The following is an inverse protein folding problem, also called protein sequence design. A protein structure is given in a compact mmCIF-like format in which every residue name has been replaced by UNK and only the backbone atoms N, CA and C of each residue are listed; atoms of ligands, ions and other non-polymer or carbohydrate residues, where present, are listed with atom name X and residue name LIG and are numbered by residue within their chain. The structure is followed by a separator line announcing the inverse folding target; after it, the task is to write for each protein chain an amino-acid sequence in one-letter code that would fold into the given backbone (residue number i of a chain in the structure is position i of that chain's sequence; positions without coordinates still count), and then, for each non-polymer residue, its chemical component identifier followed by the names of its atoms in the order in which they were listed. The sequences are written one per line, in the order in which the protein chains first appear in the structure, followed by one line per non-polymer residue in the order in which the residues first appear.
data_IF_705472039906
#
_entry.id   IF_705472039906
#
_cell.length_a   1.000
_cell.length_b   1.000
_cell.length_c   1.000
_cell.angle_alpha   90.00
_cell.angle_beta   90.00
_cell.angle_gamma   90.00
#
_symmetry.space_group_name_H-M   'P 1'
#
loop_
_entity.id
_entity.type
_entity.pdbx_description
1 polymer ?
#
# COMPACT_ATOMS: atom_id res chain seq x y z
N UNK A 1 -11.88 12.60 10.62
CA UNK A 1 -12.24 10.85 10.23
C UNK A 1 -12.28 10.68 8.96
N UNK A 2 -12.42 9.96 8.26
CA UNK A 2 -12.78 9.34 6.75
C UNK A 2 -13.97 9.32 6.89
N UNK A 3 -15.16 9.91 6.52
CA UNK A 3 -16.80 8.86 6.73
C UNK A 3 -16.73 7.58 5.67
N UNK A 4 -16.07 7.83 4.70
CA UNK A 4 -16.33 6.28 3.77
C UNK A 4 -16.17 4.98 4.34
N UNK A 5 -15.00 4.54 4.68
CA UNK A 5 -14.42 3.91 4.90
C UNK A 5 -14.71 3.51 6.21
N UNK A 6 -15.81 3.40 6.82
CA UNK A 6 -16.38 2.27 7.95
C UNK A 6 -16.90 1.18 8.21
N UNK A 7 -17.38 0.30 8.70
CA UNK A 7 -17.94 -0.84 9.09
C UNK A 7 -19.59 -0.46 8.99
N UNK A 8 -20.26 0.89 9.73
CA UNK A 8 -21.27 1.26 9.79
C UNK A 8 -21.26 1.51 7.97
N UNK A 9 -20.78 2.81 7.83
CA UNK A 9 -21.17 3.35 6.40
C UNK A 9 -21.12 2.02 5.25
N UNK A 10 -20.56 1.31 5.52
CA UNK A 10 -20.60 0.07 4.33
C UNK A 10 -21.89 -0.72 4.60
N UNK A 11 -22.12 -0.97 6.10
CA UNK A 11 -23.47 -1.57 6.03
C UNK A 11 -24.72 -0.44 5.65
N UNK A 12 -24.47 0.47 5.88
CA UNK A 12 -25.72 1.75 5.59
C UNK A 12 -25.69 1.35 4.21
N UNK A 13 -24.52 1.47 3.15
CA UNK A 13 -24.41 1.30 2.07
C UNK A 13 -25.26 0.25 1.64
N UNK A 14 -25.08 -1.26 1.87
CA UNK A 14 -25.11 -2.73 1.72
C UNK A 14 -27.26 -1.92 1.91
N UNK A 15 -27.20 -1.91 2.57
CA UNK A 15 -28.48 -1.68 3.13
C UNK A 15 -29.68 -1.07 2.45
N UNK A 16 -29.08 0.22 2.10
CA UNK A 16 -29.73 1.00 0.95
C UNK A 16 -30.14 0.43 -0.52
N UNK A 17 -28.87 -0.55 -1.08
CA UNK A 17 -28.74 -0.87 -2.08
C UNK A 17 -28.74 -2.48 -2.64
N UNK A 18 -29.12 -3.51 -1.42
CA UNK A 18 -29.47 -4.81 -1.35
C UNK A 18 -30.67 -5.02 -0.59
N UNK A 19 -31.82 -6.06 -0.68
CA UNK A 19 -33.07 -6.41 -0.09
C UNK A 19 -32.82 -7.30 1.44
N UNK A 20 -31.42 -8.42 0.05
CA UNK A 20 -30.60 -9.23 1.27
C UNK A 20 -29.62 -10.39 1.27
N UNK A 21 -29.06 -10.70 1.61
CA UNK A 21 -28.12 -11.96 1.22
C UNK A 21 -28.24 -13.01 0.81
N UNK A 22 -27.93 -13.95 0.07
CA UNK A 22 -28.50 -15.28 -0.42
C UNK A 22 -27.71 -16.10 0.83
N UNK A 23 -28.41 -17.66 0.78
CA UNK A 23 -27.47 -18.83 1.68
C UNK A 23 -26.55 -19.20 0.85
N UNK A 24 -26.48 -19.11 -0.02
CA UNK A 24 -25.66 -20.56 -0.75
C UNK A 24 -24.31 -19.76 -0.82
N UNK A 25 -23.00 -20.27 -0.22
CA UNK A 25 -22.09 -19.90 0.09
C UNK A 25 -21.08 -20.50 -1.17
N UNK A 26 -20.02 -19.34 -1.99
CA UNK A 26 -19.46 -19.78 -2.93
C UNK A 26 -17.59 -19.55 -2.84
N UNK A 27 -16.77 -19.90 -2.79
CA UNK A 27 -15.35 -19.24 -2.67
C UNK A 27 -15.00 -19.08 -3.78
N UNK A 28 -14.73 -17.63 -4.31
CA UNK A 28 -13.95 -17.42 -5.45
C UNK A 28 -12.44 -16.68 -4.97
N UNK A 29 -12.40 -16.47 -6.19
CA UNK A 29 -10.78 -15.89 -6.59
C UNK A 29 -10.54 -14.59 -7.11
N UNK A 30 -10.02 -13.83 -6.29
CA UNK A 30 -9.97 -12.39 -6.84
C UNK A 30 -8.42 -12.02 -6.96
N UNK A 31 -7.82 -11.63 -8.06
CA UNK A 31 -7.23 -11.18 -8.89
C UNK A 31 -6.75 -9.61 -8.43
N UNK A 32 -5.96 -8.93 -7.98
CA UNK A 32 -5.15 -8.04 -8.37
C UNK A 32 -3.75 -7.83 -8.79
N UNK A 33 -3.68 -8.33 -10.17
CA UNK A 33 -2.53 -8.58 -10.31
C UNK A 33 -1.01 -9.48 -9.74
N UNK A 34 -1.50 -9.96 -8.53
CA UNK A 34 -0.34 -11.25 -7.77
C UNK A 34 -0.60 -12.24 -8.21
N UNK A 35 0.14 -13.23 -8.12
CA UNK A 35 0.24 -14.46 -8.60
C UNK A 35 -0.89 -15.07 -7.94
N UNK A 36 -0.94 -15.11 -6.45
CA UNK A 36 -1.62 -15.27 -5.54
C UNK A 36 -2.79 -15.20 -5.11
N UNK A 37 -4.33 -15.40 -5.96
CA UNK A 37 -5.48 -14.82 -6.05
C UNK A 37 -5.72 -14.62 -4.27
N UNK A 38 -6.44 -13.71 -3.66
CA UNK A 38 -7.26 -13.59 -2.62
C UNK A 38 -8.76 -14.42 -2.73
N UNK A 39 -8.93 -15.46 -1.42
CA UNK A 39 -9.94 -16.38 -1.74
C UNK A 39 -10.51 -15.77 -0.80
N UNK A 40 -11.96 -15.78 -1.18
CA UNK A 40 -12.99 -15.09 -0.09
C UNK A 40 -14.25 -16.13 -0.38
N UNK A 41 -14.61 -16.53 0.32
CA UNK A 41 -16.43 -16.69 0.67
C UNK A 41 -17.33 -15.34 0.78
N UNK A 42 -18.51 -16.20 -0.44
CA UNK A 42 -19.36 -15.06 -0.77
C UNK A 42 -20.66 -15.86 -0.91
N UNK A 43 -21.68 -14.75 -0.67
CA UNK A 43 -22.81 -15.16 -0.84
C UNK A 43 -23.49 -14.26 -2.16
N UNK A 44 -24.61 -14.41 -2.90
CA UNK A 44 -24.99 -13.71 -3.66
C UNK A 44 -25.90 -12.54 -3.04
N UNK A 45 -26.17 -11.46 -3.81
CA UNK A 45 -27.10 -10.40 -3.20
C UNK A 45 -28.34 -10.51 -3.79
N UNK A 46 -29.47 -10.05 -3.13
CA UNK A 46 -30.99 -9.67 -3.41
C UNK A 46 -30.71 -8.24 -3.85
N UNK A 47 -30.39 -7.76 -4.73
CA UNK A 47 -30.07 -6.61 -5.28
C UNK A 47 -31.66 -5.39 -5.13
N UNK A 48 -31.64 -4.33 -4.72
CA UNK A 48 -32.93 -3.43 -4.98
C UNK A 48 -32.85 -2.84 -6.21
N UNK A 49 -33.69 -3.21 -7.14
CA UNK A 49 -33.95 -2.59 -8.64
C UNK A 49 -33.22 -2.76 -9.56
N UNK A 50 -33.26 -2.51 -11.19
CA UNK A 50 -32.52 -3.04 -11.70
C UNK A 50 -31.58 -2.24 -12.43
N UNK A 51 -31.70 -0.93 -11.44
CA UNK A 51 -30.21 0.09 -11.65
C UNK A 51 -29.76 -0.29 -10.12
N UNK A 52 -29.25 -0.90 -9.24
CA UNK A 52 -28.95 -0.79 -8.69
C UNK A 52 -26.81 -0.77 -8.59
N UNK A 53 -26.37 0.24 -7.74
CA UNK A 53 -25.09 0.16 -8.01
C UNK A 53 -24.30 -1.03 -7.97
N UNK A 54 -24.54 -2.18 -7.19
CA UNK A 54 -23.77 -3.66 -6.57
C UNK A 54 -24.10 -4.05 -8.29
N UNK A 55 -25.30 -3.87 -9.75
CA UNK A 55 -24.97 -4.55 -10.59
C UNK A 55 -23.86 -4.18 -11.51
N UNK A 56 -23.36 -2.68 -11.39
CA UNK A 56 -22.44 -2.17 -12.08
C UNK A 56 -20.86 -1.72 -11.37
N UNK A 57 -19.59 -1.76 -12.24
CA UNK A 57 -18.62 -1.10 -11.66
C UNK A 57 -18.34 -0.54 -12.35
N UNK A 58 -17.48 0.74 -12.29
CA UNK A 58 -17.07 1.82 -12.86
C UNK A 58 -15.54 1.35 -13.38
N UNK A 59 -15.11 1.31 -14.62
CA UNK A 59 -14.07 0.80 -14.92
C UNK A 59 -13.09 2.31 -15.91
N UNK A 60 -11.89 2.70 -15.67
CA UNK A 60 -11.60 3.95 -16.79
C UNK A 60 -10.66 3.14 -17.70
N UNK A 61 -10.58 3.19 -18.99
CA UNK A 61 -9.63 2.75 -20.14
C UNK A 61 -9.28 3.77 -20.79
N UNK A 62 -8.03 4.12 -20.95
CA UNK A 62 -7.25 4.88 -21.74
C UNK A 62 -7.78 4.33 -23.16
N UNK A 63 -8.41 5.45 -23.96
CA UNK A 63 -8.82 5.10 -25.27
C UNK A 63 -8.01 5.30 -26.32
N UNK A 64 -7.78 4.99 -27.94
CA UNK A 64 -6.75 4.92 -28.53
C UNK A 64 -6.60 6.38 -28.83
N UNK A 65 -7.26 7.44 -28.41
CA UNK A 65 -6.52 8.47 -28.64
C UNK A 65 -5.98 9.09 -27.45
N UNK A 66 -5.55 8.46 -26.03
CA UNK A 66 -5.31 8.78 -24.67
C UNK A 66 -5.56 9.46 -23.85
N UNK A 67 -7.09 9.20 -24.05
CA UNK A 67 -8.15 10.16 -23.50
C UNK A 67 -8.78 9.07 -22.62
N UNK A 68 -9.00 9.23 -21.02
CA UNK A 68 -9.81 8.46 -20.19
C UNK A 68 -11.20 8.63 -20.59
N UNK A 69 -11.82 7.22 -20.94
CA UNK A 69 -12.81 6.70 -20.55
C UNK A 69 -13.58 6.15 -19.76
N UNK A 70 -14.87 6.17 -19.51
CA UNK A 70 -15.43 5.76 -18.59
C UNK A 70 -16.55 4.80 -19.02
N UNK A 71 -16.36 3.20 -18.83
CA UNK A 71 -17.44 2.21 -18.97
C UNK A 71 -17.74 2.05 -17.93
N UNK A 72 -19.34 1.21 -17.63
CA UNK A 72 -20.05 0.96 -17.02
C UNK A 72 -20.26 -0.06 -17.33
N UNK A 73 -19.25 -1.26 -16.63
CA UNK A 73 -19.19 -2.76 -16.99
C UNK A 73 -20.00 -3.26 -15.20
N UNK A 74 -20.76 -4.57 -16.37
CA UNK A 74 -21.61 -5.79 -15.52
C UNK A 74 -21.05 -6.07 -13.78
N UNK A 75 -21.26 -5.82 -13.00
CA UNK A 75 -20.83 -6.48 -11.61
C UNK A 75 -21.76 -7.24 -11.33
N UNK A 76 -20.76 -8.59 -10.69
CA UNK A 76 -21.74 -9.99 -10.10
C UNK A 76 -22.24 -9.00 -8.60
N UNK A 77 -23.06 -9.67 -8.52
CA UNK A 77 -24.12 -9.16 -7.47
C UNK A 77 -23.34 -9.94 -5.98
N UNK A 78 -22.02 -9.58 -5.38
CA UNK A 78 -22.07 -10.82 -4.59
C UNK A 78 -21.14 -10.11 -3.17
N UNK A 79 -21.59 -10.37 -2.42
CA UNK A 79 -21.48 -10.41 -0.60
C UNK A 79 -20.78 -11.37 -0.07
N UNK A 80 -19.86 -10.86 1.41
CA UNK A 80 -19.11 -11.32 2.32
C UNK A 80 -20.61 -11.40 3.29
N UNK A 81 -20.83 -12.40 3.89
CA UNK A 81 -22.07 -12.29 5.29
C UNK A 81 -21.31 -11.44 6.37
N UNK A 82 -22.45 -10.74 7.11
CA UNK A 82 -22.27 -9.82 8.13
C UNK A 82 -21.39 -10.53 9.16
N UNK A 83 -22.30 -11.85 9.41
CA UNK A 83 -21.19 -12.66 10.40
C UNK A 83 -19.76 -12.97 10.33
N UNK A 84 -19.58 -13.25 9.08
CA UNK A 84 -18.05 -13.42 8.66
C UNK A 84 -16.99 -12.57 8.65
N UNK A 85 -17.54 -11.53 8.92
CA UNK A 85 -16.58 -9.71 8.74
C UNK A 85 -15.40 -9.69 9.34
N UNK A 86 -15.83 -10.53 10.74
CA UNK A 86 -14.84 -9.93 11.83
C UNK A 86 -13.58 -11.27 11.61
N UNK A 87 -13.99 -12.48 11.07
CA UNK A 87 -12.83 -13.49 10.63
C UNK A 87 -11.73 -13.24 9.89
N UNK A 88 -12.37 -12.28 8.71
CA UNK A 88 -11.77 -11.96 7.36
C UNK A 88 -10.43 -11.08 7.93
N UNK A 89 -10.56 -10.06 9.13
CA UNK A 89 -9.58 -9.47 9.86
C UNK A 89 -7.98 -10.16 9.37
N UNK A 90 -7.98 -11.32 10.52
CA UNK A 90 -6.72 -12.03 10.51
C UNK A 90 -6.49 -12.84 8.95
N UNK A 91 -7.76 -13.21 8.40
CA UNK A 91 -7.18 -14.16 7.24
C UNK A 91 -6.80 -13.23 6.42
N UNK A 92 -6.75 -11.81 6.05
CA UNK A 92 -6.44 -10.99 5.14
C UNK A 92 -4.83 -10.81 5.89
N UNK A 93 -4.58 -10.47 7.13
CA UNK A 93 -4.00 -10.59 7.77
C UNK A 93 -2.35 -11.52 7.47
N UNK A 94 -2.73 -12.48 7.52
CA UNK A 94 -1.99 -13.57 7.05
C UNK A 94 -1.59 -13.40 5.46
N UNK A 95 -2.79 -13.13 4.56
CA UNK A 95 -2.46 -13.54 2.90
C UNK A 95 -1.30 -12.36 2.94
N UNK A 96 -1.49 -10.89 3.64
CA UNK A 96 -0.38 -10.35 3.70
C UNK A 96 1.08 -10.27 4.04
N UNK A 97 1.15 -11.15 5.02
CA UNK A 97 2.37 -11.47 6.05
C UNK A 97 3.70 -12.61 5.03
N UNK A 98 2.35 -13.70 4.32
CA UNK A 98 2.85 -14.58 3.43
C UNK A 98 3.54 -13.76 2.55
N UNK A 99 2.93 -12.92 1.80
CA UNK A 99 4.06 -12.14 0.91
C UNK A 99 5.00 -11.73 1.37
N UNK A 100 4.84 -11.20 2.35
CA UNK A 100 6.09 -10.31 2.75
C UNK A 100 7.44 -11.17 3.65
N UNK A 101 6.80 -12.33 4.08
CA UNK A 101 7.87 -13.40 4.48
C UNK A 101 8.33 -14.35 3.70
N UNK A 102 7.95 -14.68 2.39
CA UNK A 102 8.31 -15.70 1.61
C UNK A 102 8.07 -15.19 -0.40
N UNK A 103 7.69 -13.84 -0.50
CA UNK A 103 7.77 -13.74 -2.06
C UNK A 103 7.35 -12.10 -2.25
N UNK A 104 8.63 -11.70 -1.74
CA UNK A 104 8.83 -10.04 -2.23
C UNK A 104 9.18 -9.49 -3.19
N UNK A 105 9.87 -11.04 -3.93
CA UNK A 105 10.33 -10.94 -5.20
C UNK A 105 9.46 -10.28 -6.59
N UNK A 106 8.60 -11.20 -6.01
CA UNK A 106 7.41 -11.29 -6.96
C UNK A 106 6.44 -9.78 -6.71
N UNK A 107 6.56 -9.70 -5.01
CA UNK A 107 5.56 -8.62 -5.22
C UNK A 107 6.02 -7.37 -5.34
N UNK A 108 7.54 -7.10 -5.64
CA UNK A 108 8.14 -5.74 -5.85
C UNK A 108 7.74 -5.69 -7.67
N UNK A 109 7.82 -6.93 -8.34
CA UNK A 109 7.60 -6.95 -9.92
C UNK A 109 5.99 -6.11 -10.25
N UNK A 110 4.97 -6.20 -9.08
CA UNK A 110 3.75 -5.90 -9.58
C UNK A 110 3.21 -4.48 -8.57
N UNK A 111 3.94 -4.13 -7.36
CA UNK A 111 4.08 -3.25 -6.81
C UNK A 111 3.49 -2.12 -7.55
N UNK A 112 3.74 -1.55 -8.62
CA UNK A 112 3.71 -0.33 -9.17
C UNK A 112 3.47 -0.98 -10.54
N UNK A 113 2.24 -0.46 -11.16
CA UNK A 113 2.07 -0.58 -12.44
C UNK A 113 3.15 -0.07 -13.58
N UNK A 114 3.10 -0.07 -14.78
CA UNK A 114 4.33 -0.19 -15.44
C UNK A 114 4.30 2.22 -16.11
N UNK A 115 3.11 2.41 -15.53
CA UNK A 115 3.44 3.91 -15.81
C UNK A 115 3.32 4.75 -14.72
N UNK A 116 3.70 4.05 -13.68
CA UNK A 116 4.19 5.00 -12.37
C UNK A 116 5.71 4.81 -12.37
N UNK A 117 6.27 5.45 -10.88
CA UNK A 117 7.36 6.16 -10.68
C UNK A 117 8.59 4.58 -10.25
N UNK A 118 9.12 4.30 -11.62
CA UNK A 118 10.55 3.61 -11.53
C UNK A 118 11.15 3.73 -10.49
N UNK A 119 11.52 5.00 -10.04
CA UNK A 119 12.23 4.97 -8.61
C UNK A 119 11.69 4.61 -7.28
N UNK A 120 10.31 4.71 -7.23
CA UNK A 120 9.33 3.95 -6.11
C UNK A 120 9.71 2.67 -6.21
N UNK A 121 9.73 2.07 -7.67
CA UNK A 121 9.81 0.37 -7.68
C UNK A 121 11.07 0.06 -7.10
N UNK A 122 12.55 1.06 -7.45
CA UNK A 122 13.53 0.17 -7.40
C UNK A 122 13.72 0.64 -5.78
N UNK A 123 13.47 1.94 -5.31
CA UNK A 123 13.85 1.90 -3.91
C UNK A 123 12.90 1.06 -2.96
N UNK A 124 11.88 0.09 -3.65
CA UNK A 124 10.74 -0.56 -2.56
C UNK A 124 11.52 -1.94 -2.57
N UNK A 125 12.70 -2.24 -3.91
CA UNK A 125 13.13 -3.18 -4.28
C UNK A 125 14.35 -3.37 -3.38
N UNK A 126 15.42 -2.56 -3.32
CA UNK A 126 16.61 -2.61 -2.34
C UNK A 126 16.08 -2.57 -1.14
N UNK A 127 14.73 -2.27 -0.53
CA UNK A 127 14.52 -2.13 1.13
C UNK A 127 13.88 -3.62 0.99
N UNK A 128 13.18 -4.65 -0.02
CA UNK A 128 12.92 -5.82 0.19
C UNK A 128 14.25 -6.95 -0.02
N UNK A 129 15.28 -6.26 -0.78
CA UNK A 129 16.81 -7.17 -0.51
C UNK A 129 17.05 -7.31 0.65
N UNK A 130 17.08 -6.18 0.86
CA UNK A 130 18.31 -5.75 2.63
C UNK A 130 16.99 -6.52 4.05
N UNK A 131 15.68 -6.22 3.26
CA UNK A 131 14.79 -7.07 4.36
C UNK A 131 15.51 -8.89 4.05
N UNK A 132 15.09 -9.40 3.16
CA UNK A 132 15.27 -10.58 2.71
C UNK A 132 16.95 -11.50 3.01
N UNK A 133 17.70 -10.61 3.31
CA UNK A 133 18.92 -10.71 3.17
C UNK A 133 19.40 -11.04 5.01
N UNK A 134 18.71 -10.27 5.79
CA UNK A 134 18.53 -10.44 6.91
C UNK A 134 17.59 -11.09 7.42
N UNK A 135 17.07 -11.91 6.77
CA UNK A 135 16.06 -12.84 6.99
C UNK A 135 16.71 -14.47 6.54
N UNK A 136 17.85 -14.39 5.93
CA UNK A 136 18.25 -15.31 5.25
C UNK A 136 19.52 -15.83 6.16
N UNK A 137 19.99 -14.66 6.89
CA UNK A 137 21.17 -14.37 7.79
C UNK A 137 20.49 -15.24 9.53
N UNK A 138 19.23 -15.11 9.34
CA UNK A 138 18.37 -15.65 10.78
C UNK A 138 18.14 -14.15 11.62
N UNK A 139 18.42 -12.93 10.95
CA UNK A 139 18.29 -11.96 11.61
C UNK A 139 17.31 -10.77 11.03
N UNK A 140 16.09 -11.51 11.45
CA UNK A 140 14.72 -10.29 11.02
C UNK A 140 14.65 -9.53 11.71
N UNK A 141 13.70 -8.59 10.79
CA UNK A 141 13.70 -7.34 11.28
C UNK A 141 11.97 -7.04 11.24
N UNK A 142 11.67 -7.43 12.55
CA UNK A 142 10.50 -7.51 12.41
C UNK A 142 9.43 -6.06 12.18
N UNK A 143 10.11 -4.88 12.80
CA UNK A 143 9.54 -3.92 12.14
C UNK A 143 9.89 -3.42 10.96
N UNK A 144 10.67 -3.74 10.34
CA UNK A 144 11.05 -3.26 8.56
C UNK A 144 9.81 -4.74 7.82
N UNK A 145 9.31 -5.42 8.61
CA UNK A 145 8.44 -6.81 8.35
C UNK A 145 7.24 -5.88 8.02
N UNK A 146 6.45 -5.23 9.20
CA UNK A 146 5.25 -4.81 9.39
C UNK A 146 5.71 -3.30 8.53
N UNK A 147 6.13 -2.83 8.41
CA UNK A 147 6.26 -1.60 7.58
C UNK A 147 6.47 -2.05 6.13
N UNK A 148 6.64 -3.16 5.87
CA UNK A 148 6.91 -3.53 4.39
C UNK A 148 4.99 -4.35 3.84
N UNK A 149 4.54 -5.05 5.10
CA UNK A 149 3.10 -5.45 5.26
C UNK A 149 2.43 -4.21 4.79
N UNK A 150 2.54 -2.87 5.36
CA UNK A 150 1.75 -1.87 4.97
C UNK A 150 1.62 -1.69 3.76
N UNK A 151 2.76 -1.79 2.86
CA UNK A 151 3.28 -1.08 1.80
C UNK A 151 1.98 -2.23 0.67
N UNK A 152 2.20 -3.34 0.91
CA UNK A 152 1.55 -4.86 0.51
C UNK A 152 0.37 -4.46 0.45
N UNK A 153 -0.23 -3.99 1.76
CA UNK A 153 -1.96 -3.54 1.77
C UNK A 153 -2.43 -2.42 1.45
N UNK A 154 -1.28 -1.70 0.85
CA UNK A 154 -2.11 -0.30 0.34
C UNK A 154 -1.85 -0.27 -1.03
N UNK A 155 -1.16 -1.65 -1.59
CA UNK A 155 -0.79 -2.10 -2.85
C UNK A 155 -1.85 -2.69 -3.07
N UNK A 156 -2.76 -3.78 -2.60
CA UNK A 156 -4.34 -4.37 -2.57
C UNK A 156 -5.32 -3.50 -2.75
N UNK A 157 -5.38 -2.12 -1.63
CA UNK A 157 -6.60 -1.15 -1.83
C UNK A 157 -6.35 -0.11 -3.22
N UNK A 158 -5.48 -0.01 -3.74
CA UNK A 158 -5.34 0.68 -4.93
C UNK A 158 -6.02 -0.48 -6.09
N UNK A 159 -5.68 -1.55 -6.30
CA UNK A 159 -5.89 -2.39 -7.53
C UNK A 159 -7.62 -2.98 -7.32
N UNK A 160 -7.79 -3.24 -8.01
CA UNK A 160 -9.56 -3.48 -8.80
C UNK A 160 -9.28 -5.10 -8.52
N UNK A 161 -10.37 -5.49 -7.42
CA UNK A 161 -10.16 -7.00 -6.85
C UNK A 161 -11.23 -7.52 -7.97
N UNK A 162 -10.70 -8.22 -8.98
CA UNK A 162 -11.49 -9.09 -10.07
C UNK A 162 -11.56 -10.49 -9.99
N UNK A 163 -12.44 -10.97 -10.72
CA UNK A 163 -12.57 -12.78 -10.46
C UNK A 163 -12.12 -12.98 -11.62
N UNK A 164 -11.00 -14.16 -11.08
CA UNK A 164 -9.91 -14.76 -12.14
C UNK A 164 -11.69 -15.57 -13.08
N UNK A 165 -10.58 -16.28 -13.71
CA UNK A 165 -11.43 -16.91 -15.20
C UNK A 165 -12.42 -18.35 -14.58
N UNK A 166 -11.65 -19.24 -13.40
CA UNK A 166 -12.09 -20.17 -13.03
C UNK A 166 -13.75 -19.67 -11.83
N UNK A 167 -13.49 -18.38 -11.20
CA UNK A 167 -14.29 -17.96 -10.51
C UNK A 167 -15.65 -17.30 -10.89
N UNK A 168 -14.92 -16.20 -11.93
CA UNK A 168 -16.01 -15.93 -13.14
C UNK A 168 -17.18 -16.89 -13.22
N UNK A 169 -16.44 -18.42 -14.05
CA UNK A 169 -17.41 -19.76 -14.39
C UNK A 169 -18.23 -19.57 -13.84
N UNK A 170 -17.75 -20.01 -12.30
CA UNK A 170 -18.89 -20.17 -10.77
C UNK A 170 -19.82 -19.12 -11.20
N UNK A 171 -19.69 -18.05 -10.63
CA UNK A 171 -20.41 -17.37 -10.55
C UNK A 171 -21.43 -16.80 -11.62
N UNK A 172 -21.07 -17.11 -12.97
CA UNK A 172 -21.85 -17.48 -14.04
C UNK A 172 -23.29 -18.25 -13.93
N UNK A 173 -22.45 -19.64 -13.61
CA UNK A 173 -23.63 -21.22 -13.56
C UNK A 173 -24.51 -20.72 -12.13
N UNK A 174 -23.89 -20.23 -11.11
CA UNK A 174 -24.43 -20.07 -9.98
C UNK A 174 -25.65 -18.82 -10.01
N UNK A 175 -25.45 -17.89 -10.73
CA UNK A 175 -26.05 -17.06 -11.05
C UNK A 175 -26.96 -16.73 -12.30
N UNK A 176 -26.36 -17.76 -13.00
CA UNK A 176 -27.56 -17.50 -14.32
C UNK A 176 -26.87 -16.28 -15.67
N UNK A 177 -26.59 -15.42 -15.48
CA UNK A 177 -25.61 -14.57 -15.51
C UNK A 177 -24.36 -14.50 -15.95
N UNK A 178 -24.29 -13.79 -17.64
CA UNK A 178 -23.40 -13.83 -18.18
C UNK A 178 -22.60 -12.50 -17.15
N UNK A 179 -21.40 -12.68 -17.24
CA UNK A 179 -20.25 -11.27 -16.90
C UNK A 179 -18.69 -11.01 -17.83
N UNK A 180 -18.58 -9.44 -17.90
CA UNK A 180 -17.68 -9.42 -18.67
C UNK A 180 -16.58 -9.80 -18.13
N UNK A 181 -15.14 -9.57 -18.78
CA UNK A 181 -14.07 -10.28 -18.66
C UNK A 181 -13.68 -8.80 -17.60
N UNK A 182 -12.54 -9.16 -16.56
CA UNK A 182 -12.18 -8.56 -15.77
C UNK A 182 -13.19 -7.79 -14.99
N UNK A 183 -14.27 -8.89 -14.61
CA UNK A 183 -15.48 -8.02 -13.41
C UNK A 183 -14.77 -8.24 -11.98
N UNK A 184 -15.68 -7.20 -11.40
CA UNK A 184 -15.26 -7.34 -9.92
C UNK A 184 -16.55 -7.17 -9.15
N UNK A 185 -16.64 -7.78 -8.05
CA UNK A 185 -17.89 -8.16 -7.11
C UNK A 185 -17.88 -6.62 -5.94
N UNK A 186 -18.61 -5.25 -6.89
CA UNK A 186 -18.12 -3.89 -6.10
C UNK A 186 -18.83 -4.35 -4.94
N UNK A 187 -19.63 -5.01 -4.13
CA UNK A 187 -20.16 -4.70 -2.70
C UNK A 187 -19.17 -5.61 -2.03
N UNK A 188 -18.81 -7.01 -2.17
CA UNK A 188 -17.44 -8.16 -1.82
C UNK A 188 -16.09 -7.47 -1.81
N UNK A 189 -16.39 -6.67 -3.12
CA UNK A 189 -14.98 -5.31 -3.44
C UNK A 189 -14.76 -4.56 -1.98
N UNK A 190 -15.71 -4.06 -1.93
CA UNK A 190 -15.74 -2.91 -0.71
C UNK A 190 -15.87 -3.00 0.35
N UNK A 191 -16.30 -4.55 0.69
CA UNK A 191 -16.21 -4.76 2.37
C UNK A 191 -14.73 -5.64 2.34
N UNK A 192 -13.81 -5.94 1.20
CA UNK A 192 -13.04 -6.42 1.39
C UNK A 192 -11.94 -5.54 1.68
N UNK A 193 -11.75 -4.35 1.55
CA UNK A 193 -11.11 -2.93 1.21
C UNK A 193 -11.65 -2.45 3.14
N UNK A 194 -12.36 -2.48 3.24
CA UNK A 194 -12.40 -2.03 4.60
C UNK A 194 -12.01 -2.53 5.70
N UNK A 195 -12.19 -4.24 5.62
CA UNK A 195 -11.44 -4.70 6.23
C UNK A 195 -9.66 -4.66 6.27
N UNK A 196 -9.41 -4.69 4.72
CA UNK A 196 -8.09 -4.18 4.97
C UNK A 196 -7.65 -2.94 5.30
N UNK A 197 -8.41 -2.45 5.31
CA UNK A 197 -8.20 -0.68 5.87
C UNK A 197 -8.22 -0.49 7.53
N UNK A 198 -9.02 -0.91 8.20
CA UNK A 198 -9.26 -1.45 9.97
C UNK A 198 -8.03 -2.18 9.83
N UNK A 199 -7.42 -2.90 9.68
CA UNK A 199 -6.38 -3.88 10.32
C UNK A 199 -4.85 -2.97 10.00
N UNK A 200 -5.01 -2.22 8.67
CA UNK A 200 -3.92 -1.32 8.39
C UNK A 200 -4.13 -0.10 9.30
N UNK A 201 -5.23 0.44 10.02
CA UNK A 201 -4.90 1.57 10.38
C UNK A 201 -4.02 1.60 12.08
N UNK A 202 -4.32 0.07 12.93
CA UNK A 202 -3.56 -0.28 13.76
C UNK A 202 -2.60 -0.79 13.43
N UNK A 203 -1.77 -1.28 12.62
CA UNK A 203 -0.43 -1.33 12.32
C UNK A 203 0.27 -0.55 11.87
N UNK A 204 -0.13 0.63 11.25
CA UNK A 204 0.48 1.70 10.90
C UNK A 204 0.91 2.70 12.50
N UNK A 205 0.30 2.49 13.43
CA UNK A 205 0.33 3.28 14.48
C UNK A 205 0.95 2.52 15.52
N UNK A 206 1.42 1.00 15.59
CA UNK A 206 2.01 0.25 15.95
C UNK A 206 3.48 0.47 15.51
N UNK A 207 3.94 0.27 13.93
CA UNK A 207 5.03 0.70 13.48
C UNK A 207 6.15 2.20 13.57
N UNK A 208 4.73 3.03 13.76
CA UNK A 208 5.11 4.29 14.29
C UNK A 208 5.77 4.76 15.57
N UNK A 209 5.02 3.94 16.50
CA UNK A 209 5.31 4.15 18.23
C UNK A 209 6.62 2.87 17.87
N UNK A 210 6.66 1.75 17.26
CA UNK A 210 7.71 0.80 17.31
C UNK A 210 9.62 1.55 17.14
N UNK A 211 8.96 2.57 15.86
CA UNK A 211 9.48 2.95 14.94
C UNK A 211 10.20 4.70 15.63
N UNK A 212 9.24 5.20 16.44
CA UNK A 212 9.40 5.87 17.87
C UNK A 212 10.40 5.73 18.34
N UNK A 213 10.48 4.45 19.04
CA UNK A 213 11.39 3.85 19.90
C UNK A 213 12.57 3.69 19.74
N UNK A 214 12.47 2.90 18.58
CA UNK A 214 14.12 2.64 17.89
C UNK A 214 14.68 3.83 17.85
N UNK A 215 14.24 5.02 17.39
CA UNK A 215 14.75 6.25 17.05
C UNK A 215 15.20 6.85 18.44
N UNK A 216 14.54 6.78 19.88
CA UNK A 216 14.81 7.70 20.68
C UNK A 216 16.02 6.30 21.81
N UNK A 217 15.71 4.86 21.58
CA UNK A 217 16.30 4.26 22.74
C UNK A 217 17.91 4.51 22.35
N UNK A 218 18.81 3.86 23.26
CA UNK A 218 20.16 3.47 23.43
C UNK A 218 20.30 2.13 23.56
N UNK A 219 19.66 1.56 23.35
CA UNK A 219 19.86 0.11 23.02
C UNK A 219 21.50 -0.15 23.05
N UNK A 220 22.61 -0.77 23.55
CA UNK A 220 23.61 -1.64 23.15
C UNK A 220 23.73 -2.30 22.72
N UNK A 221 22.80 -3.40 22.62
CA UNK A 221 22.77 -4.22 21.94
C UNK A 221 22.36 -4.32 20.43
N UNK A 222 22.05 -3.14 19.86
CA UNK A 222 21.57 -3.04 18.40
C UNK A 222 22.76 -1.86 18.31
N UNK A 223 23.53 -1.92 17.15
CA UNK A 223 24.57 -0.95 16.45
C UNK A 223 24.10 -0.01 16.36
N UNK A 224 24.61 1.45 15.93
CA UNK A 224 23.87 3.03 15.51
C UNK A 224 23.94 2.77 13.98
N UNK A 225 24.63 1.50 13.05
CA UNK A 225 24.74 1.70 11.63
C UNK A 225 23.18 1.09 11.32
N UNK A 226 23.36 -0.51 12.60
CA UNK A 226 22.05 -1.48 12.16
C UNK A 226 20.38 -0.49 12.41
N UNK A 227 20.32 0.35 13.30
CA UNK A 227 19.49 1.21 14.12
C UNK A 227 19.14 1.94 12.59
N UNK A 228 20.07 2.85 11.75
CA UNK A 228 19.94 3.62 10.87
C UNK A 228 19.44 2.75 9.96
N UNK A 229 19.99 1.72 9.27
CA UNK A 229 19.46 0.97 8.12
C UNK A 229 18.55 0.34 8.18
N UNK A 230 17.48 0.19 9.49
CA UNK A 230 16.27 -0.23 9.81
C UNK A 230 15.65 1.29 9.87
N UNK A 231 15.84 1.68 10.61
CA UNK A 231 15.07 3.52 10.52
C UNK A 231 14.42 3.73 9.18
N UNK A 232 15.68 4.12 8.94
CA UNK A 232 15.39 4.56 7.08
C UNK A 232 15.24 3.59 6.62
N UNK A 233 15.28 2.39 6.54
CA UNK A 233 14.38 1.38 5.62
C UNK A 233 12.90 1.88 5.80
N UNK A 234 12.41 1.75 6.96
CA UNK A 234 10.70 1.99 7.45
C UNK A 234 10.48 3.39 7.12
N UNK A 235 11.08 4.02 7.68
CA UNK A 235 10.90 5.85 7.05
C UNK A 235 10.97 5.75 5.64
N UNK A 236 11.09 5.02 4.71
CA UNK A 236 11.34 4.66 3.28
C UNK A 236 10.09 4.18 2.71
N UNK A 237 9.69 3.22 3.04
CA UNK A 237 8.44 2.19 3.14
C UNK A 237 7.36 3.42 3.30
N UNK A 238 7.17 4.00 4.83
CA UNK A 238 6.61 5.04 5.12
C UNK A 238 5.88 5.96 4.21
N UNK A 239 7.28 6.50 3.72
CA UNK A 239 6.95 7.82 2.25
C UNK A 239 6.90 6.58 1.12
N UNK A 240 6.97 6.18 0.69
CA UNK A 240 6.40 5.02 -0.46
C UNK A 240 4.83 4.79 -0.01
N UNK A 241 4.68 4.41 0.76
CA UNK A 241 2.54 4.06 1.47
C UNK A 241 1.77 5.51 1.05
N UNK A 242 2.62 6.69 1.84
CA UNK A 242 1.82 7.88 1.58
C UNK A 242 1.91 8.63 0.13
N UNK A 243 2.56 7.80 -0.77
CA UNK A 243 2.34 8.50 -1.82
C UNK A 243 1.37 7.55 -2.84
N UNK A 244 1.23 6.37 -2.39
CA UNK A 244 0.05 4.98 -2.72
C UNK A 244 -0.99 5.72 -2.32
N UNK A 245 -1.26 6.35 -0.73
CA UNK A 245 -2.30 6.21 -0.53
C UNK A 245 -3.06 8.13 -1.50
N UNK A 246 -2.02 8.62 -1.49
CA UNK A 246 -2.92 10.07 -2.90
C UNK A 246 -3.39 9.52 -4.01
N UNK A 247 -2.99 8.04 -4.45
CA UNK A 247 -3.40 7.78 -5.57
C UNK A 247 -4.41 7.20 -5.20
N UNK A 248 -5.20 6.64 -4.12
CA UNK A 248 -6.20 5.96 -3.69
C UNK A 248 -7.32 7.24 -3.70
N UNK A 249 -7.09 8.40 -3.71
CA UNK A 249 -7.59 9.55 -3.60
C UNK A 249 -8.21 9.96 -5.15
N UNK A 250 -7.99 9.30 -5.93
CA UNK A 250 -8.03 9.64 -7.40
C UNK A 250 -9.62 8.12 -7.77
N UNK A 251 -9.94 7.70 -6.62
CA UNK A 251 -11.07 6.67 -7.36
C UNK A 251 -12.23 6.82 -7.44
N UNK A 252 -12.79 7.31 -8.73
CA UNK A 252 -14.04 8.34 -8.82
C UNK A 252 -14.99 7.90 -8.56
N UNK A 253 -15.90 8.52 -7.39
CA UNK A 253 -17.25 8.37 -6.63
C UNK A 253 -17.66 9.73 -7.45
N UNK A 254 -18.18 10.10 -8.68
CA UNK A 254 -19.36 11.19 -8.66
C UNK A 254 -20.56 10.71 -8.63
N UNK A 255 -20.66 11.83 -7.60
CA UNK A 255 -22.51 11.90 -6.81
C UNK A 255 -22.69 13.59 -6.85
N UNK A 256 -23.90 13.00 -8.24
CA UNK A 256 -24.35 15.05 -8.25
C UNK A 256 -24.15 15.91 -8.40
N UNK A 257 -22.39 16.15 -8.86
CA UNK A 257 -21.54 16.94 -9.36
C UNK A 257 -21.00 17.68 -8.45
N UNK A 258 -21.67 18.31 -7.36
CA UNK A 258 -21.09 18.97 -6.73
C UNK A 258 -20.52 18.73 -4.74
N UNK A 259 -21.24 17.72 -4.35
CA UNK A 259 -20.73 17.21 -2.91
C UNK A 259 -19.60 16.48 -3.08
N UNK A 260 -19.16 15.30 -3.80
CA UNK A 260 -18.52 14.34 -4.08
C UNK A 260 -17.05 15.00 -3.97
N UNK A 261 -16.80 16.23 -4.87
CA UNK A 261 -15.86 17.23 -5.29
C UNK A 261 -15.26 17.56 -4.36
N UNK A 262 -16.30 18.43 -3.43
CA UNK A 262 -15.72 19.03 -2.61
C UNK A 262 -15.48 18.01 -1.23
N UNK A 263 -16.22 16.91 -1.20
CA UNK A 263 -15.55 15.82 0.03
C UNK A 263 -14.35 15.35 -0.75
N UNK A 264 -13.96 15.38 -1.56
CA UNK A 264 -12.58 14.59 -2.47
C UNK A 264 -11.46 15.99 -2.14
N UNK A 265 -11.77 17.06 -2.62
CA UNK A 265 -10.76 18.31 -2.04
C UNK A 265 -10.36 18.22 -1.11
N UNK A 266 -11.51 18.30 0.34
CA UNK A 266 -11.01 18.10 1.73
C UNK A 266 -10.36 16.97 1.62
N UNK A 267 -10.70 15.83 1.28
CA UNK A 267 -9.81 14.74 1.57
C UNK A 267 -8.63 14.43 1.69
N UNK A 268 -7.83 15.10 -0.17
CA UNK A 268 -7.11 15.28 -0.72
C UNK A 268 -6.17 16.54 0.18
N UNK A 269 -6.93 17.15 0.59
CA UNK A 269 -5.82 18.60 1.05
C UNK A 269 -5.42 18.02 2.91
N UNK A 270 -6.94 17.22 3.14
CA UNK A 270 -6.48 16.80 4.33
C UNK A 270 -4.76 15.57 4.30
N UNK A 271 -5.47 14.98 3.26
CA UNK A 271 -4.04 13.49 3.11
C UNK A 271 -2.75 14.62 2.82
N UNK A 272 -3.00 14.90 2.11
CA UNK A 272 -1.80 15.99 1.66
C UNK A 272 -1.14 16.55 3.35
N UNK A 273 -1.67 17.65 3.89
CA UNK A 273 -1.37 18.06 5.09
C UNK A 273 -0.80 17.07 6.24
N UNK A 274 -1.61 15.74 6.22
CA UNK A 274 -0.93 14.92 7.15
C UNK A 274 0.20 14.01 6.57
N UNK A 275 0.17 13.88 5.71
CA UNK A 275 1.82 13.02 4.69
C UNK A 275 3.01 14.36 4.91
N UNK A 276 2.38 15.27 4.41
CA UNK A 276 3.61 16.69 4.78
C UNK A 276 4.00 16.64 6.51
N UNK A 277 3.24 16.87 7.79
CA UNK A 277 3.58 16.80 8.48
C UNK A 277 4.34 15.60 9.31
N UNK A 278 3.40 14.88 9.16
CA UNK A 278 4.24 12.89 9.11
C UNK A 278 5.26 12.75 8.32
N UNK A 279 5.92 13.14 7.23
CA UNK A 279 7.00 13.43 6.65
C UNK A 279 8.08 14.17 7.05
N UNK A 280 7.57 15.30 7.84
CA UNK A 280 8.68 15.94 8.03
C UNK A 280 9.08 15.57 9.23
N UNK A 281 7.73 15.37 10.10
CA UNK A 281 8.31 14.85 11.54
C UNK A 281 8.97 13.73 11.70
N UNK A 282 8.94 12.34 10.87
CA UNK A 282 9.79 11.62 10.89
C UNK A 282 11.00 11.91 10.45
N UNK A 283 11.26 12.54 9.38
CA UNK A 283 12.67 12.88 9.17
C UNK A 283 13.11 14.05 9.97
N UNK A 284 12.31 14.86 11.18
CA UNK A 284 13.17 15.46 11.83
C UNK A 284 13.88 14.91 12.83
N UNK A 285 13.38 13.30 13.52
CA UNK A 285 13.48 12.67 14.38
C UNK A 285 14.74 11.82 13.84
N UNK A 286 14.83 11.38 12.85
CA UNK A 286 15.75 10.81 11.60
C UNK A 286 16.85 11.18 11.99
N UNK A 287 16.83 12.67 11.33
CA UNK A 287 17.96 13.80 11.37
C UNK A 287 18.95 13.94 12.45
N UNK A 288 17.88 14.40 13.75
CA UNK A 288 18.14 14.30 15.14
C UNK A 288 18.68 13.41 15.72
N UNK A 289 18.27 12.19 15.36
CA UNK A 289 18.78 11.07 16.25
C UNK A 289 20.55 10.81 15.57
N UNK A 290 20.92 11.14 14.35
CA UNK A 290 21.62 10.70 13.40
C UNK A 290 22.42 11.88 13.31
N UNK A 291 22.51 13.16 13.97
CA UNK A 291 23.13 13.94 13.39
C UNK A 291 23.14 14.32 11.80
N UNK A 292 22.53 14.50 11.06
CA UNK A 292 22.58 14.02 9.62
C UNK A 292 22.40 15.86 8.88
N UNK A 293 22.20 16.41 9.74
CA UNK A 293 22.11 18.04 9.25
C UNK A 293 23.71 18.37 9.02
N UNK A 294 24.22 19.40 8.14
CA UNK A 294 25.31 19.88 7.78
C UNK A 294 26.08 21.10 8.87
N UNK A 295 26.80 21.20 9.01
CA UNK A 295 27.67 22.09 9.84
C UNK A 295 28.13 21.04 11.76
N UNK A 296 27.59 20.11 11.92
CA UNK A 296 28.17 19.30 12.97
C UNK A 296 29.51 18.48 12.99
N UNK A 297 30.06 18.18 13.83
CA UNK A 297 31.48 17.62 13.59
C UNK A 297 31.26 16.02 13.20
N UNK A 298 29.81 15.60 13.57
CA UNK A 298 29.68 14.21 13.85
C UNK A 298 28.10 13.71 13.27
N UNK A 299 28.03 14.72 11.74
CA UNK A 299 26.76 13.78 11.07
C UNK A 299 27.31 12.66 10.50
N UNK A 300 25.83 12.22 10.25
CA UNK A 300 26.05 10.14 9.92
C UNK A 300 25.00 9.59 8.89
N UNK A 301 25.73 10.43 7.91
CA UNK A 301 24.63 10.29 6.72
C UNK A 301 25.90 9.17 5.81
N UNK A 302 25.05 7.70 5.60
CA UNK A 302 25.85 6.97 4.46
C UNK A 302 25.47 7.20 3.64
N UNK A 303 24.21 7.59 2.95
CA UNK A 303 23.52 8.21 1.46
C UNK A 303 24.56 8.79 1.34
N UNK A 304 25.03 10.13 1.70
CA UNK A 304 25.22 11.16 1.53
C UNK A 304 27.01 11.06 1.34
N UNK A 305 27.65 9.82 2.50
CA UNK A 305 28.99 10.26 2.60
C UNK A 305 29.50 8.96 2.02
N UNK A 306 28.98 8.04 1.78
CA UNK A 306 29.31 6.70 1.52
C UNK A 306 30.18 6.30 2.74
N UNK A 307 31.41 5.13 2.41
CA UNK A 307 32.52 4.50 3.03
C UNK A 307 32.85 5.81 4.38
N UNK A 308 32.80 7.02 3.94
CA UNK A 308 33.12 7.95 5.15
C UNK A 308 32.25 8.39 6.20
N UNK A 309 31.40 8.27 5.61
CA UNK A 309 30.02 8.11 6.97
C UNK A 309 30.81 7.56 8.41
N UNK A 310 31.18 5.81 7.66
CA UNK A 310 31.43 4.89 8.94
C UNK A 310 32.73 5.23 9.40
N UNK A 311 33.71 6.12 9.31
CA UNK A 311 34.88 6.80 10.01
C UNK A 311 35.40 5.27 10.37
N UNK A 312 35.74 4.92 9.44
CA UNK A 312 36.53 3.13 9.19
C UNK A 312 36.36 2.14 10.25
N UNK A 313 35.09 2.20 10.34
CA UNK A 313 34.36 1.26 11.28
C UNK A 313 34.14 0.05 10.15
N UNK A 314 34.55 -1.06 10.49
CA UNK A 314 33.92 -2.90 9.51
C UNK A 314 32.53 -2.25 10.02
N UNK A 315 31.88 -2.54 8.45
CA UNK A 315 30.63 -2.47 8.41
C UNK A 315 30.35 -3.87 7.80
N UNK A 316 28.86 -3.90 8.59
CA UNK A 316 28.10 -5.68 7.84
C UNK A 316 27.78 -5.14 6.69
N UNK A 317 28.58 -6.24 5.60
CA UNK A 317 28.27 -6.63 4.29
C UNK A 317 26.89 -5.97 3.94
N UNK A 318 25.77 -6.62 4.43
CA UNK A 318 24.59 -6.62 4.04
C UNK A 318 24.07 -5.08 4.13
N UNK A 319 24.37 -4.43 5.20
CA UNK A 319 24.34 -2.45 5.56
C UNK A 319 25.13 -1.77 4.68
N UNK A 320 26.38 -2.38 3.97
CA UNK A 320 27.06 -1.55 3.17
C UNK A 320 26.59 -1.87 1.76
N UNK A 321 26.52 -3.11 1.28
CA UNK A 321 25.85 -3.21 0.31
C UNK A 321 24.06 -2.17 -0.13
N UNK A 322 23.78 -2.24 0.89
CA UNK A 322 22.10 -1.64 1.27
C UNK A 322 22.32 -0.61 0.76
N UNK A 323 23.58 0.34 1.64
CA UNK A 323 23.66 2.00 1.45
C UNK A 323 23.94 2.28 -0.05
N UNK A 324 24.76 1.30 -0.90
CA UNK A 324 25.13 1.62 -2.17
C UNK A 324 24.65 1.62 -3.02
N UNK A 325 22.90 0.44 -3.03
CA UNK A 325 22.03 0.30 -3.88
C UNK A 325 21.33 1.53 -3.80
N UNK A 326 20.82 1.82 -2.41
CA UNK A 326 19.61 2.93 -2.35
C UNK A 326 20.98 4.36 -2.68
N UNK A 327 22.23 4.57 -2.87
CA UNK A 327 23.26 5.39 -3.69
C UNK A 327 22.79 5.52 -5.06
N UNK A 328 22.94 4.72 -5.09
CA UNK A 328 22.96 4.40 -7.01
C UNK A 328 21.47 4.91 -7.39
N UNK A 329 20.73 4.07 -6.64
CA UNK A 329 19.05 4.34 -7.54
C UNK A 329 18.90 5.97 -7.35
N UNK A 330 19.42 6.69 -6.27
CA UNK A 330 18.89 8.19 -6.08
C UNK A 330 20.09 9.13 -6.91
N UNK A 331 21.41 8.47 -7.15
CA UNK A 331 22.12 9.17 -8.01
C UNK A 331 21.54 9.01 -9.34
N UNK A 332 20.76 7.86 -10.07
CA UNK A 332 20.88 7.83 -11.44
C UNK A 332 19.41 8.92 -11.46
N UNK A 333 19.04 8.47 -10.42
CA UNK A 333 17.36 9.62 -10.73
C UNK A 333 17.66 10.93 -10.64
N UNK A 334 18.61 11.85 -10.31
CA UNK A 334 19.08 13.25 -10.05
C UNK A 334 19.64 13.53 -11.63
N UNK A 335 20.12 12.27 -12.16
CA UNK A 335 19.81 12.68 -13.71
C UNK A 335 19.28 13.04 -15.22
N UNK A 336 18.21 12.01 -14.77
CA UNK A 336 16.91 12.30 -15.35
C UNK A 336 15.82 13.16 -15.15
N UNK A 337 15.46 13.89 -16.10
CA UNK A 337 14.73 14.73 -15.63
C UNK A 337 13.27 14.10 -15.09
N UNK A 338 12.70 14.81 -13.41
CA UNK A 338 12.12 13.58 -13.05
C UNK A 338 10.16 13.42 -13.30
N UNK A 339 10.23 12.23 -13.86
CA UNK A 339 9.09 11.51 -14.10
C UNK A 339 7.64 11.81 -13.41
N UNK A 340 8.43 11.63 -11.63
CA UNK A 340 7.75 11.85 -10.52
C UNK A 340 8.08 12.88 -9.89
N UNK A 341 7.66 13.99 -9.79
CA UNK A 341 8.61 15.07 -9.10
C UNK A 341 7.99 14.97 -7.31
N UNK A 342 7.48 14.10 -6.64
CA UNK A 342 6.97 14.23 -5.21
C UNK A 342 7.91 13.58 -4.47
N UNK A 343 8.20 12.18 -5.27
CA UNK A 343 8.65 11.18 -4.29
C UNK A 343 10.89 11.46 -4.81
N UNK A 344 10.56 12.32 -5.40
CA UNK A 344 12.17 12.47 -5.77
C UNK A 344 12.65 13.38 -5.20
N UNK A 345 11.69 14.83 -4.96
CA UNK A 345 12.12 15.99 -3.99
C UNK A 345 12.15 15.40 -2.47
N UNK A 346 11.22 14.07 -1.98
CA UNK A 346 11.65 13.58 -0.60
C UNK A 346 13.01 12.77 -0.53
N UNK A 347 13.15 12.44 -1.29
CA UNK A 347 14.55 11.44 -1.50
C UNK A 347 15.57 12.45 -1.67
N UNK A 348 15.47 13.73 -2.45
CA UNK A 348 16.72 14.64 -2.03
C UNK A 348 17.12 15.26 -0.83
N UNK A 349 15.58 15.56 -0.08
CA UNK A 349 15.82 15.67 1.80
C UNK A 349 16.33 15.19 2.50
N UNK A 350 15.92 13.60 2.07
CA UNK A 350 16.62 12.44 3.30
C UNK A 350 17.62 12.25 3.13
N UNK A 351 18.14 12.53 1.68
CA UNK A 351 19.59 11.86 1.03
C UNK A 351 20.54 13.05 1.19
N UNK A 352 20.33 14.67 0.55
CA UNK A 352 21.12 15.77 0.39
C UNK A 352 20.54 16.84 1.18
N UNK A 353 21.06 16.80 2.22
CA UNK A 353 20.58 18.07 3.31
C UNK A 353 22.45 18.78 2.72
N UNK A 354 22.01 19.63 1.55
CA UNK A 354 23.43 20.59 1.34
C UNK A 354 23.23 21.65 2.66
#
# INVERSE_FOLDING_TARGET
MIRQYTVENTEKFIAKNASGFGRDEMIIRLSWGYRVPLKVTVVSLSVRGSTSVFRYQSQTYVNKDGLPTFTKKKSPPLGILPTSMHDKHEEYKRYVEQIARHDLAQYVKIAYEPEESDLAKRLLQTVCQFYTAGVNAGDEYELLREAIEIHIACSILERSLILDDESTKLVEGRLGEEYPPDSAPRCAQRQIKVAFFMTQQDRIKEVLREWGQLMWTSNRATTNERKWAIGFSVLLVLTLVMDKTLGLSWCTVKHGGKEAEMEKNEFQERVKVTQTNLFERCKEILHSKFKTRKGGKESFNPIRDGDGAWRGKVIDETIAGFVDDIRGVVQEFDRVEPGDPKIHVRMRYLCRQK
#
